data_IF_268974772883
#
_entry.id   IF_268974772883
#
_cell.length_a   1.000
_cell.length_b   1.000
_cell.length_c   1.000
_cell.angle_alpha   90.00
_cell.angle_beta   90.00
_cell.angle_gamma   90.00
#
_symmetry.space_group_name_H-M   'P 1'
#
loop_
_entity.id
_entity.type
_entity.pdbx_description
1 polymer ?
#
# COMPACT_ATOMS: atom_id res chain seq x y z
N UNK A 1 -8.92 3.50 -4.38
CA UNK A 1 -9.07 4.85 -4.10
C UNK A 1 -9.30 6.21 -5.76
N UNK A 2 -8.25 5.84 -6.60
CA UNK A 2 -8.26 7.02 -7.52
C UNK A 2 -8.98 6.72 -8.69
N UNK A 3 -9.45 5.14 -9.15
CA UNK A 3 -10.18 5.11 -10.06
C UNK A 3 -11.59 5.57 -9.55
N UNK A 4 -12.34 5.55 -8.03
CA UNK A 4 -13.33 6.30 -7.62
C UNK A 4 -13.48 7.38 -7.83
N UNK A 5 -12.25 8.03 -7.39
CA UNK A 5 -12.02 9.57 -7.70
C UNK A 5 -12.20 9.88 -9.43
N UNK A 6 -11.51 9.70 -9.60
CA UNK A 6 -11.59 9.90 -11.48
C UNK A 6 -13.61 9.91 -11.97
N UNK A 7 -13.99 8.45 -11.41
CA UNK A 7 -15.05 8.46 -11.98
C UNK A 7 -15.84 9.35 -10.91
N UNK A 8 -16.07 9.09 -9.84
CA UNK A 8 -16.74 10.12 -9.11
C UNK A 8 -17.22 11.45 -9.77
N UNK A 9 -16.35 12.22 -10.44
CA UNK A 9 -16.30 13.70 -10.76
C UNK A 9 -17.63 13.58 -11.69
N UNK A 10 -17.52 12.72 -13.25
CA UNK A 10 -18.99 12.93 -13.82
C UNK A 10 -19.88 12.67 -13.44
N UNK A 11 -19.85 11.43 -12.48
CA UNK A 11 -21.01 11.03 -12.04
C UNK A 11 -21.71 11.48 -10.96
N UNK A 12 -20.70 12.57 -10.52
CA UNK A 12 -21.39 12.98 -9.87
C UNK A 12 -21.71 14.78 -10.22
N UNK A 13 -21.35 15.45 -11.33
CA UNK A 13 -22.03 16.37 -11.97
C UNK A 13 -23.34 15.95 -13.29
N UNK A 14 -23.18 14.66 -13.62
CA UNK A 14 -24.28 13.95 -14.05
C UNK A 14 -25.60 14.13 -13.31
N UNK A 15 -25.15 13.41 -11.78
CA UNK A 15 -26.10 13.08 -10.79
C UNK A 15 -26.41 14.84 -10.69
N UNK A 16 -25.81 15.60 -10.13
CA UNK A 16 -26.37 17.17 -10.61
C UNK A 16 -27.06 17.54 -11.60
N UNK A 17 -26.91 16.66 -12.64
CA UNK A 17 -27.67 17.79 -13.89
C UNK A 17 -28.82 16.97 -14.40
N UNK A 18 -29.36 15.74 -13.80
CA UNK A 18 -30.16 14.78 -14.13
C UNK A 18 -31.32 15.05 -12.82
N UNK A 19 -30.42 14.82 -11.53
CA UNK A 19 -31.41 15.01 -10.61
C UNK A 19 -32.12 16.28 -10.17
N UNK A 20 -34.24 16.21 -9.78
CA UNK A 20 -34.74 17.52 -9.58
C UNK A 20 -34.01 18.12 -8.50
N UNK A 21 -34.04 19.04 -8.60
CA UNK A 21 -33.96 20.00 -7.16
C UNK A 21 -35.21 20.49 -6.26
N UNK A 22 -36.38 19.43 -6.70
CA UNK A 22 -37.59 19.87 -5.91
C UNK A 22 -37.27 19.38 -4.56
N UNK A 23 -37.78 20.24 -3.42
CA UNK A 23 -37.57 19.84 -1.95
C UNK A 23 -39.23 18.72 -1.93
N UNK A 24 -38.85 17.65 -1.68
CA UNK A 24 -40.29 16.74 -0.98
C UNK A 24 -40.08 17.39 0.20
N UNK A 25 -41.64 17.52 0.68
CA UNK A 25 -41.56 17.42 2.11
C UNK A 25 -42.25 16.31 3.25
N UNK A 26 -41.41 15.76 3.28
CA UNK A 26 -41.82 14.34 4.39
C UNK A 26 -42.37 14.70 5.52
N UNK A 27 -43.84 13.80 5.97
CA UNK A 27 -43.87 13.38 7.27
C UNK A 27 -44.69 14.59 7.65
N UNK A 28 -45.76 15.56 6.69
CA UNK A 28 -46.45 16.48 7.53
C UNK A 28 -45.68 18.06 6.98
N UNK A 29 -44.76 17.97 6.90
CA UNK A 29 -43.91 19.63 6.25
C UNK A 29 -42.57 20.22 7.43
N UNK A 30 -42.37 19.15 8.25
CA UNK A 30 -41.65 19.11 8.98
C UNK A 30 -40.25 18.85 8.43
N UNK A 31 -39.74 17.86 7.73
CA UNK A 31 -38.66 17.46 6.86
C UNK A 31 -38.41 18.04 5.27
N UNK A 32 -38.12 18.92 4.86
CA UNK A 32 -37.67 19.17 3.74
C UNK A 32 -36.73 18.32 3.43
N UNK A 33 -36.73 18.03 2.22
CA UNK A 33 -35.46 16.73 1.47
C UNK A 33 -35.28 17.28 -0.02
N UNK A 34 -34.71 17.54 -0.14
CA UNK A 34 -34.43 17.83 -2.02
C UNK A 34 -33.36 16.43 -2.42
N UNK A 35 -33.64 16.04 -3.06
CA UNK A 35 -32.67 14.93 -4.18
C UNK A 35 -31.07 15.56 -4.60
N UNK A 36 -31.23 16.97 -5.38
CA UNK A 36 -29.91 17.87 -5.67
C UNK A 36 -30.35 19.16 -4.79
N UNK A 37 -29.60 18.87 -3.65
CA UNK A 37 -29.67 20.66 -2.82
C UNK A 37 -28.71 21.61 -3.53
N UNK A 38 -27.95 21.16 -4.41
CA UNK A 38 -26.81 22.33 -5.09
C UNK A 38 -26.06 21.93 -5.95
N UNK A 39 -25.16 22.88 -6.41
CA UNK A 39 -24.20 22.18 -7.58
C UNK A 39 -23.12 21.29 -7.25
N UNK A 40 -22.69 20.22 -7.88
CA UNK A 40 -21.57 19.46 -7.27
C UNK A 40 -20.68 20.10 -7.24
N UNK A 41 -19.64 20.21 -5.49
CA UNK A 41 -18.43 20.80 -5.49
C UNK A 41 -17.21 19.96 -5.00
N UNK A 42 -16.09 20.45 -5.23
CA UNK A 42 -14.84 20.04 -4.82
C UNK A 42 -14.84 19.11 -3.59
N UNK A 43 -15.76 19.92 -2.08
CA UNK A 43 -16.07 19.62 -0.51
C UNK A 43 -16.24 18.03 -0.83
N UNK A 44 -17.99 17.91 -2.15
CA UNK A 44 -18.80 16.33 -1.62
C UNK A 44 -17.51 15.73 -3.07
N UNK A 45 -17.08 16.05 -3.90
CA UNK A 45 -16.40 15.29 -4.11
C UNK A 45 -14.95 14.93 -3.36
N UNK A 46 -13.99 15.47 -2.48
CA UNK A 46 -13.12 15.17 -1.65
C UNK A 46 -14.02 13.97 -0.45
N UNK A 47 -15.09 14.24 -0.42
CA UNK A 47 -16.20 13.14 0.46
C UNK A 47 -16.17 12.16 0.17
N UNK A 48 -16.67 11.94 -0.88
CA UNK A 48 -17.06 10.31 -1.76
C UNK A 48 -15.59 9.94 -1.79
N UNK A 49 -14.25 10.34 -2.10
CA UNK A 49 -12.81 10.00 -2.49
C UNK A 49 -12.34 9.28 -1.17
N UNK A 50 -12.68 10.34 0.31
CA UNK A 50 -12.12 9.85 1.27
C UNK A 50 -13.36 8.47 1.86
N UNK A 51 -14.72 8.32 1.52
CA UNK A 51 -15.17 7.16 1.82
C UNK A 51 -14.92 5.48 1.08
N UNK A 52 -14.59 6.15 -0.15
CA UNK A 52 -13.95 5.09 -0.89
C UNK A 52 -12.42 4.89 -0.58
N UNK A 53 -11.43 5.48 0.08
CA UNK A 53 -10.44 5.16 0.69
C UNK A 53 -10.54 4.36 1.59
N UNK A 54 -11.43 4.99 2.93
CA UNK A 54 -11.77 3.99 4.22
C UNK A 54 -11.99 2.45 3.46
N UNK A 55 -12.72 2.27 2.84
CA UNK A 55 -13.47 0.97 2.16
C UNK A 55 -12.41 0.10 1.56
N UNK A 56 -11.32 0.61 1.02
CA UNK A 56 -10.34 0.18 -0.02
C UNK A 56 -9.49 -1.08 1.07
N UNK A 57 -9.24 -0.60 2.11
CA UNK A 57 -8.39 -1.11 3.06
C UNK A 57 -8.32 -2.67 3.50
N UNK A 58 -7.77 -3.72 3.07
CA UNK A 58 -8.16 -4.54 4.00
C UNK A 58 -7.47 -4.41 5.48
N UNK A 59 -8.64 -4.58 6.33
CA UNK A 59 -8.31 -4.75 8.20
C UNK A 59 -7.15 -5.45 8.20
N UNK A 60 -6.71 -5.55 9.61
CA UNK A 60 -5.89 -6.09 10.16
C UNK A 60 -6.46 -7.18 10.87
N UNK A 61 -7.65 -6.84 11.61
CA UNK A 61 -8.61 -7.95 12.41
C UNK A 61 -9.00 -8.84 10.98
N UNK A 62 -9.76 -8.90 9.95
CA UNK A 62 -9.62 -9.67 9.08
C UNK A 62 -8.30 -10.64 8.83
N UNK A 63 -7.46 -9.54 8.77
CA UNK A 63 -6.09 -11.06 8.52
C UNK A 63 -5.87 -12.05 9.41
N UNK A 64 -6.07 -11.19 10.93
CA UNK A 64 -6.33 -12.51 12.08
C UNK A 64 -7.39 -13.07 11.75
N UNK A 65 -8.42 -12.97 11.54
CA UNK A 65 -9.62 -13.68 11.46
C UNK A 65 -9.17 -15.15 10.16
N UNK A 66 -8.42 -14.64 9.21
CA UNK A 66 -8.15 -15.05 7.94
C UNK A 66 -7.06 -16.45 8.75
N UNK A 67 -5.91 -15.71 8.96
CA UNK A 67 -4.88 -16.22 9.70
C UNK A 67 -5.37 -17.86 10.61
N UNK A 68 -6.35 -17.20 11.72
CA UNK A 68 -7.05 -18.17 12.12
C UNK A 68 -7.34 -19.55 11.62
N UNK A 69 -8.18 -19.06 10.63
CA UNK A 69 -8.89 -19.87 9.74
C UNK A 69 -8.27 -21.15 8.51
N UNK A 70 -7.20 -20.26 7.92
CA UNK A 70 -6.42 -20.89 7.42
C UNK A 70 -5.41 -21.65 7.95
N UNK A 71 -4.51 -21.75 9.12
CA UNK A 71 -3.48 -22.12 9.55
C UNK A 71 -3.86 -22.50 10.75
N UNK A 72 -4.93 -22.06 11.64
CA UNK A 72 -5.50 -22.90 12.45
C UNK A 72 -6.76 -23.64 12.82
N UNK A 73 -7.32 -23.99 11.76
CA UNK A 73 -8.53 -24.56 10.84
C UNK A 73 -9.62 -23.70 12.28
N UNK A 74 -9.22 -22.91 12.88
CA UNK A 74 -10.39 -22.39 13.58
C UNK A 74 -11.08 -21.21 13.37
N UNK A 75 -12.39 -21.33 13.16
CA UNK A 75 -13.59 -20.72 12.97
C UNK A 75 -14.73 -19.62 13.12
N UNK A 76 -14.44 -18.21 13.50
CA UNK A 76 -14.75 -17.79 14.88
C UNK A 76 -16.52 -17.08 14.15
N UNK A 77 -17.56 -17.12 15.12
CA UNK A 77 -18.72 -17.31 15.00
C UNK A 77 -19.01 -15.61 13.71
N UNK A 78 -19.44 -15.79 13.06
CA UNK A 78 -20.17 -14.72 11.85
C UNK A 78 -20.29 -12.75 12.75
N UNK A 79 -20.71 -13.39 13.64
CA UNK A 79 -21.28 -12.22 14.81
C UNK A 79 -20.13 -11.69 15.28
N UNK A 80 -19.37 -11.89 16.04
CA UNK A 80 -18.22 -12.21 16.85
C UNK A 80 -17.22 -11.37 15.68
N UNK A 81 -16.89 -12.09 14.74
CA UNK A 81 -15.72 -11.95 13.86
C UNK A 81 -16.15 -10.18 13.39
N UNK A 82 -17.73 -10.09 12.89
CA UNK A 82 -17.91 -8.30 12.55
C UNK A 82 -18.16 -7.92 14.02
N UNK A 83 -18.05 -7.95 15.10
CA UNK A 83 -17.72 -6.87 16.32
C UNK A 83 -16.30 -6.93 16.29
N UNK A 84 -15.35 -7.98 15.93
CA UNK A 84 -14.18 -7.38 16.36
C UNK A 84 -13.27 -7.03 15.37
N UNK A 85 -14.21 -7.06 13.89
CA UNK A 85 -13.52 -6.29 12.80
C UNK A 85 -13.98 -4.71 13.16
N UNK A 86 -15.20 -4.57 13.52
CA UNK A 86 -15.80 -3.39 13.90
C UNK A 86 -15.05 -2.64 14.96
N UNK A 87 -14.75 -3.06 16.60
CA UNK A 87 -14.24 -2.73 17.61
C UNK A 87 -12.80 -2.44 17.30
N UNK A 88 -12.24 -3.48 16.94
CA UNK A 88 -10.43 -2.91 15.67
C UNK A 88 -10.64 -1.67 15.02
N UNK A 89 -11.57 -1.34 14.18
CA UNK A 89 -11.84 -0.28 13.24
C UNK A 89 -12.02 1.08 14.07
N UNK A 90 -12.87 1.26 14.48
CA UNK A 90 -13.50 2.24 15.83
C UNK A 90 -12.63 2.55 16.93
N UNK A 91 -11.40 1.41 17.17
CA UNK A 91 -10.36 2.34 17.89
C UNK A 91 -9.28 3.03 17.14
N UNK A 92 -9.23 2.20 16.00
CA UNK A 92 -8.14 3.12 15.38
C UNK A 92 -8.64 4.47 14.77
N UNK A 93 -9.56 4.41 14.06
CA UNK A 93 -10.27 6.04 13.65
C UNK A 93 -10.59 7.02 15.24
N UNK A 94 -10.89 6.41 16.35
CA UNK A 94 -10.49 7.02 17.72
C UNK A 94 -9.29 7.43 17.65
N UNK A 95 -8.14 6.68 17.52
CA UNK A 95 -6.71 7.15 18.17
C UNK A 95 -5.90 8.50 17.18
N UNK A 96 -6.91 7.76 15.77
CA UNK A 96 -6.42 9.20 14.49
C UNK A 96 -6.81 10.29 14.97
N UNK A 97 -8.35 10.15 15.22
CA UNK A 97 -8.69 11.24 15.76
C UNK A 97 -8.20 12.39 16.84
N UNK A 98 -7.61 11.52 17.86
CA UNK A 98 -6.65 12.34 19.35
C UNK A 98 -5.52 12.49 18.32
N UNK A 99 -4.90 12.05 17.67
CA UNK A 99 -3.52 12.80 16.98
C UNK A 99 -4.11 13.66 16.14
N UNK A 100 -4.67 13.83 15.68
CA UNK A 100 -4.96 14.68 14.26
C UNK A 100 -4.56 16.23 14.98
N UNK A 101 -4.63 16.78 16.12
CA UNK A 101 -3.98 18.01 16.82
C UNK A 101 -2.77 17.81 16.41
N UNK A 102 -1.81 16.83 16.42
CA UNK A 102 -0.37 16.91 16.60
C UNK A 102 0.27 16.42 15.14
N UNK A 103 -0.68 15.65 13.95
CA UNK A 103 -0.16 15.21 12.63
C UNK A 103 -0.50 15.75 11.97
N UNK A 104 -1.87 16.48 11.79
CA UNK A 104 -2.54 17.46 10.89
C UNK A 104 -2.74 18.68 10.87
N UNK A 105 -2.43 19.45 12.08
CA UNK A 105 -2.36 20.62 12.43
C UNK A 105 -1.37 21.97 12.39
N UNK A 106 -0.37 20.95 12.60
CA UNK A 106 1.09 21.64 12.44
C UNK A 106 1.33 21.69 11.33
N UNK A 107 1.88 23.01 11.19
CA UNK A 107 2.46 23.50 9.09
C UNK A 107 3.51 22.58 8.57
N UNK A 108 4.57 22.35 9.81
CA UNK A 108 5.41 21.69 8.80
C UNK A 108 4.94 19.98 8.85
N UNK A 109 4.09 19.65 9.10
CA UNK A 109 3.44 18.33 8.57
C UNK A 109 2.83 18.48 7.58
N UNK A 110 3.61 18.12 6.42
CA UNK A 110 3.67 17.30 4.98
C UNK A 110 3.12 15.85 4.51
N UNK A 111 1.90 15.62 3.97
CA UNK A 111 1.35 14.28 3.93
C UNK A 111 1.44 14.03 2.38
N UNK A 112 3.00 13.99 1.40
CA UNK A 112 2.87 14.01 0.10
C UNK A 112 1.95 12.65 -0.64
N UNK A 113 1.69 12.01 0.26
CA UNK A 113 0.76 11.12 -0.85
C UNK A 113 -0.83 11.66 -0.87
N UNK A 114 -1.39 12.58 -0.45
CA UNK A 114 -2.51 13.11 0.08
C UNK A 114 -2.10 14.50 -0.57
N UNK A 115 -1.08 15.14 -1.13
CA UNK A 115 -1.07 16.50 -2.08
C UNK A 115 -1.32 15.88 -3.60
N UNK A 116 -1.03 14.56 -3.92
CA UNK A 116 -1.20 14.25 -5.14
C UNK A 116 -2.98 14.14 -5.57
N UNK A 117 -3.63 13.48 -4.31
CA UNK A 117 -5.37 13.96 -4.54
C UNK A 117 -5.62 15.01 -4.44
N UNK A 118 -4.90 16.66 -3.73
CA UNK A 118 -5.40 17.48 -4.28
C UNK A 118 -5.14 18.24 -5.08
N UNK A 119 -3.81 17.72 -5.83
CA UNK A 119 -3.71 18.16 -7.25
C UNK A 119 -4.79 17.77 -8.41
N UNK A 120 -5.55 16.77 -7.98
CA UNK A 120 -6.32 15.78 -8.77
C UNK A 120 -7.05 16.81 -8.86
N UNK A 121 -7.63 16.82 -7.49
CA UNK A 121 -9.37 17.74 -7.15
C UNK A 121 -9.52 19.20 -7.94
N UNK A 122 -8.15 20.11 -7.71
CA UNK A 122 -8.12 20.99 -8.34
C UNK A 122 -8.29 20.93 -9.88
N UNK A 123 -7.09 19.76 -10.31
CA UNK A 123 -7.29 19.43 -11.98
C UNK A 123 -8.62 19.46 -12.15
N UNK A 124 -9.35 18.51 -11.80
CA UNK A 124 -10.85 18.56 -11.84
C UNK A 124 -12.03 19.52 -12.04
N UNK A 125 -11.57 20.27 -11.43
CA UNK A 125 -12.55 21.33 -10.46
C UNK A 125 -11.97 22.94 -11.15
N UNK A 126 -10.82 23.13 -11.39
CA UNK A 126 -10.29 24.19 -11.99
C UNK A 126 -10.68 24.68 -13.89
N UNK A 127 -11.49 23.30 -14.29
CA UNK A 127 -12.09 24.21 -15.24
C UNK A 127 -12.64 25.57 -15.43
N UNK A 128 -13.59 25.48 -14.27
CA UNK A 128 -13.89 26.91 -14.25
C UNK A 128 -13.17 28.61 -13.78
N UNK A 129 -11.61 28.20 -13.24
CA UNK A 129 -10.80 29.61 -13.16
C UNK A 129 -9.67 29.76 -14.52
N UNK A 130 -9.60 28.83 -15.37
CA UNK A 130 -8.67 28.84 -16.60
C UNK A 130 -9.02 29.58 -18.15
N UNK A 131 -10.32 30.60 -17.54
CA UNK A 131 -10.97 31.86 -18.13
C UNK A 131 -10.81 33.32 -18.00
N UNK A 132 -9.97 33.20 -16.39
CA UNK A 132 -9.76 34.22 -16.19
C UNK A 132 -8.35 34.83 -16.03
N UNK A 133 -7.34 34.31 -16.67
CA UNK A 133 -6.40 34.73 -16.44
C UNK A 133 -5.49 34.59 -18.64
N UNK A 134 -6.88 35.50 -19.22
CA UNK A 134 -6.29 36.74 -20.45
C UNK A 134 -6.29 38.02 -19.48
N UNK A 135 -5.34 38.34 -18.96
CA UNK A 135 -4.94 39.48 -19.21
C UNK A 135 -4.20 39.74 -20.19
N UNK A 136 -4.22 40.81 -21.03
CA UNK A 136 -3.79 41.56 -22.32
C UNK A 136 -2.39 41.86 -21.76
N UNK A 137 -1.38 41.42 -22.86
CA UNK A 137 0.20 42.51 -23.15
C UNK A 137 0.82 40.84 -22.59
N UNK A 138 0.89 39.72 -23.40
CA UNK A 138 2.15 39.42 -23.46
C UNK A 138 2.34 38.19 -24.60
N UNK A 139 3.64 38.44 -25.02
CA UNK A 139 4.14 38.46 -26.31
C UNK A 139 3.46 36.59 -27.01
N UNK A 140 3.31 36.35 -27.70
CA UNK A 140 2.84 34.77 -28.08
C UNK A 140 3.70 34.00 -28.69
N UNK A 141 4.44 33.20 -27.52
CA UNK A 141 5.34 31.94 -27.80
C UNK A 141 3.83 30.73 -28.09
N UNK A 142 3.46 30.83 -28.77
CA UNK A 142 2.83 29.28 -29.25
C UNK A 142 3.53 28.33 -28.82
N UNK A 143 3.36 27.67 -27.32
CA UNK A 143 3.42 26.63 -26.87
C UNK A 143 2.07 26.39 -26.86
N UNK A 144 1.51 25.34 -27.68
CA UNK A 144 0.20 24.90 -27.67
C UNK A 144 0.23 23.26 -26.49
N UNK A 145 0.50 24.27 -25.15
CA UNK A 145 0.12 23.61 -23.72
C UNK A 145 -0.78 22.86 -24.00
N UNK A 146 -1.06 21.45 -24.20
CA UNK A 146 -2.16 20.12 -23.65
C UNK A 146 -3.26 21.01 -22.26
N UNK A 147 -4.46 21.27 -22.88
CA UNK A 147 -5.33 20.94 -21.49
C UNK A 147 -4.63 19.79 -20.21
N UNK A 148 -4.80 20.10 -19.37
CA UNK A 148 -4.36 18.92 -18.07
C UNK A 148 -5.25 17.81 -18.76
N UNK A 149 -6.69 18.38 -18.42
CA UNK A 149 -7.48 16.51 -18.87
C UNK A 149 -7.00 16.06 -20.16
N UNK A 150 -6.98 16.76 -21.45
CA UNK A 150 -6.17 16.40 -22.32
C UNK A 150 -5.02 15.18 -22.37
N UNK A 151 -4.04 15.66 -21.28
CA UNK A 151 -3.30 14.98 -21.37
C UNK A 151 -3.25 13.97 -20.25
N UNK A 152 -4.45 14.37 -19.03
CA UNK A 152 -5.14 12.56 -18.49
C UNK A 152 -5.22 11.70 -18.92
N UNK A 153 -6.35 12.17 -20.03
CA UNK A 153 -7.13 10.67 -20.79
C UNK A 153 -6.16 10.57 -21.86
N UNK A 154 -5.37 11.03 -22.57
CA UNK A 154 -4.06 10.31 -23.15
C UNK A 154 -2.88 9.56 -22.36
N UNK A 155 -3.13 9.96 -21.17
CA UNK A 155 -1.54 9.32 -20.72
C UNK A 155 -2.41 7.85 -19.83
N UNK A 156 -3.96 7.82 -19.24
CA UNK A 156 -4.66 7.09 -19.01
C UNK A 156 -4.82 5.91 -19.86
N UNK A 157 -5.03 6.27 -21.17
CA UNK A 157 -5.23 5.11 -22.11
C UNK A 157 -3.90 4.82 -22.97
N UNK A 158 -2.74 5.29 -23.12
CA UNK A 158 -1.38 4.90 -23.00
C UNK A 158 -1.15 3.65 -21.66
N UNK A 159 -1.68 3.96 -20.38
CA UNK A 159 -1.20 3.10 -19.53
C UNK A 159 -2.82 1.77 -19.36
N UNK A 160 -3.64 2.18 -19.63
CA UNK A 160 -4.44 0.87 -19.69
C UNK A 160 -3.71 -0.37 -21.29
N UNK A 161 -3.61 0.10 -21.98
CA UNK A 161 -2.87 -0.13 -23.51
C UNK A 161 -1.15 -0.87 -22.85
N UNK A 162 -0.38 0.12 -21.98
CA UNK A 162 0.72 -0.88 -21.26
C UNK A 162 0.19 -1.77 -20.49
N UNK A 163 -0.63 -1.73 -19.51
CA UNK A 163 -0.98 -3.12 -18.43
C UNK A 163 -1.02 -4.30 -19.16
N UNK A 164 -1.36 -4.22 -20.36
CA UNK A 164 -1.75 -5.84 -21.24
C UNK A 164 -0.51 -6.41 -22.06
N UNK A 165 0.61 -5.42 -21.88
CA UNK A 165 1.97 -5.56 -22.46
C UNK A 165 2.20 -6.96 -21.09
N UNK A 166 3.32 -6.27 -20.40
CA UNK A 166 3.90 -6.90 -19.03
C UNK A 166 2.60 -7.94 -18.54
N UNK A 167 1.25 -7.67 -18.47
CA UNK A 167 0.50 -8.59 -17.52
C UNK A 167 -0.11 -9.84 -18.45
N UNK A 168 -0.14 -9.65 -19.66
CA UNK A 168 -0.84 -10.78 -20.75
C UNK A 168 0.73 -11.02 -21.83
N UNK A 169 0.53 -10.08 -23.11
CA UNK A 169 0.99 -10.40 -23.75
C UNK A 169 3.06 -10.68 -23.70
N UNK A 170 3.46 -10.51 -22.81
CA UNK A 170 5.10 -10.27 -22.76
C UNK A 170 4.94 -10.46 -20.75
N UNK A 171 4.66 -11.65 -20.12
CA UNK A 171 5.21 -11.28 -19.00
C UNK A 171 6.23 -11.12 -18.35
N UNK A 172 7.65 -11.39 -19.35
CA UNK A 172 9.02 -11.34 -19.19
C UNK A 172 9.15 -10.15 -18.86
N UNK A 173 8.68 -8.70 -19.51
CA UNK A 173 8.96 -7.62 -18.85
C UNK A 173 8.21 -7.06 -17.54
N UNK A 174 7.41 -8.16 -16.64
CA UNK A 174 7.18 -7.40 -15.55
C UNK A 174 8.07 -7.93 -14.94
N UNK A 175 8.95 -9.13 -14.55
CA UNK A 175 10.06 -9.23 -13.69
C UNK A 175 11.18 -9.42 -14.85
N UNK A 176 12.22 -9.37 -14.84
CA UNK A 176 13.40 -10.10 -15.65
C UNK A 176 14.40 -9.65 -15.14
N UNK A 177 15.49 -10.72 -14.31
CA UNK A 177 17.10 -10.61 -14.01
C UNK A 177 17.59 -11.07 -15.66
N UNK A 178 18.33 -10.26 -16.05
CA UNK A 178 19.52 -10.63 -17.23
C UNK A 178 20.26 -11.35 -16.55
N UNK A 179 20.78 -11.31 -15.45
CA UNK A 179 21.98 -12.36 -14.91
C UNK A 179 21.32 -13.51 -14.73
N UNK A 180 20.37 -13.72 -14.03
CA UNK A 180 20.21 -15.37 -13.80
C UNK A 180 19.27 -16.13 -15.44
N UNK A 181 19.37 -15.30 -16.37
CA UNK A 181 18.92 -15.66 -17.65
C UNK A 181 20.39 -15.86 -18.26
N UNK A 182 21.11 -15.95 -18.08
CA UNK A 182 22.52 -16.14 -18.59
C UNK A 182 22.95 -17.24 -18.17
N UNK A 183 23.11 -17.76 -16.96
CA UNK A 183 23.40 -18.79 -16.32
C UNK A 183 22.04 -19.55 -15.38
N UNK A 184 21.33 -19.85 -15.30
CA UNK A 184 20.27 -20.24 -15.10
C UNK A 184 20.29 -21.26 -13.78
N UNK A 185 22.08 -22.08 -13.94
CA UNK A 185 21.71 -23.53 -13.37
C UNK A 185 22.47 -23.37 -12.26
N UNK A 186 23.16 -21.49 -12.22
CA UNK A 186 23.74 -21.54 -11.13
C UNK A 186 22.89 -21.38 -10.20
N UNK A 187 23.38 -22.51 -8.20
CA UNK A 187 21.81 -21.88 -7.96
C UNK A 187 22.08 -20.67 -6.54
N UNK A 188 24.04 -20.37 -6.55
CA UNK A 188 24.15 -18.95 -6.27
C UNK A 188 23.77 -17.78 -6.93
N UNK A 189 23.72 -17.95 -7.97
CA UNK A 189 23.45 -16.60 -9.08
C UNK A 189 22.44 -16.65 -8.86
N UNK A 190 21.12 -17.58 -8.79
CA UNK A 190 20.08 -17.30 -8.62
C UNK A 190 18.93 -17.00 -7.62
N UNK A 191 20.23 -16.99 -6.26
CA UNK A 191 19.64 -16.95 -4.89
C UNK A 191 19.86 -15.25 -4.52
N UNK A 192 20.79 -15.04 -5.36
CA UNK A 192 21.19 -13.55 -5.48
C UNK A 192 20.53 -12.46 -6.37
N UNK A 193 19.80 -13.15 -7.61
CA UNK A 193 19.33 -12.27 -8.81
C UNK A 193 18.20 -12.65 -9.08
N UNK A 194 17.63 -14.22 -8.78
CA UNK A 194 16.23 -14.10 -8.88
C UNK A 194 15.24 -13.50 -8.72
N UNK A 195 13.82 -13.00 -9.16
CA UNK A 195 13.18 -12.66 -8.40
C UNK A 195 12.67 -12.95 -7.44
N UNK A 196 12.65 -14.07 -7.03
CA UNK A 196 12.42 -14.97 -6.11
C UNK A 196 13.30 -15.25 -5.46
N UNK A 197 14.35 -13.99 -5.51
CA UNK A 197 15.60 -14.31 -4.67
C UNK A 197 16.11 -13.14 -4.13
N UNK A 198 17.18 -12.66 -4.14
CA UNK A 198 17.27 -11.15 -3.41
C UNK A 198 17.33 -10.26 -4.82
N UNK A 199 17.02 -10.46 -5.71
CA UNK A 199 16.24 -9.63 -6.52
C UNK A 199 18.06 -8.87 -6.94
N UNK A 200 18.98 -8.79 -7.04
CA UNK A 200 19.95 -8.29 -7.63
C UNK A 200 20.19 -7.84 -9.19
N UNK A 201 20.18 -7.06 -9.65
CA UNK A 201 20.28 -6.21 -10.99
C UNK A 201 18.54 -7.27 -11.90
N UNK A 202 17.80 -7.35 -11.11
CA UNK A 202 16.68 -7.60 -11.49
C UNK A 202 15.87 -6.21 -12.27
N UNK A 203 15.37 -6.14 -13.12
CA UNK A 203 14.75 -5.10 -13.65
C UNK A 203 12.97 -5.50 -13.89
N UNK A 204 12.14 -4.80 -13.57
CA UNK A 204 10.98 -4.66 -13.88
C UNK A 204 10.10 -3.68 -14.50
N UNK A 205 8.94 -3.49 -15.59
CA UNK A 205 9.14 -2.82 -16.37
C UNK A 205 7.17 -2.30 -15.81
N UNK A 206 6.60 -3.50 -15.14
CA UNK A 206 5.33 -3.51 -14.88
C UNK A 206 5.64 -2.26 -13.58
N UNK A 207 4.53 -1.43 -13.57
CA UNK A 207 4.22 -0.12 -12.58
C UNK A 207 3.56 -0.72 -11.53
N UNK A 208 2.71 -2.00 -11.35
CA UNK A 208 2.22 -2.16 -10.49
C UNK A 208 2.47 -2.94 -9.61
N UNK A 209 3.84 -4.15 -10.28
CA UNK A 209 5.05 -4.67 -9.62
C UNK A 209 5.48 -3.90 -8.58
N UNK A 210 6.16 -2.42 -9.52
CA UNK A 210 6.88 -1.83 -8.11
C UNK A 210 5.99 -1.20 -7.31
N UNK A 211 5.03 -0.46 -7.71
CA UNK A 211 3.87 0.50 -6.64
C UNK A 211 3.58 -0.46 -5.65
N UNK A 212 3.08 -2.07 -5.65
CA UNK A 212 2.71 -3.08 -4.86
C UNK A 212 3.76 -3.35 -3.50
N UNK A 213 4.94 -2.72 -3.27
CA UNK A 213 5.97 -2.84 -2.51
C UNK A 213 6.35 -1.79 -1.86
N UNK A 214 6.92 -0.57 -2.59
CA UNK A 214 7.19 0.45 -1.77
C UNK A 214 6.05 2.06 -2.32
N UNK A 215 5.30 1.84 -2.03
CA UNK A 215 3.92 2.73 -2.99
C UNK A 215 4.44 3.35 -3.90
N UNK A 216 4.00 4.44 -4.28
CA UNK A 216 3.73 5.12 -5.41
C UNK A 216 5.29 5.85 -5.58
N UNK A 217 6.55 5.95 -6.03
CA UNK A 217 7.50 6.71 -5.63
C UNK A 217 7.53 7.87 -6.07
N UNK A 218 7.15 8.28 -7.21
CA UNK A 218 6.52 9.41 -7.58
C UNK A 218 6.16 10.79 -6.44
N UNK A 219 5.36 9.86 -5.23
CA UNK A 219 4.91 10.58 -4.12
C UNK A 219 6.38 11.34 -3.31
N UNK A 220 6.76 10.12 -3.14
CA UNK A 220 7.65 10.20 -2.16
C UNK A 220 9.47 11.15 -2.53
N UNK A 221 9.74 11.86 -1.51
CA UNK A 221 10.40 12.74 -2.05
C UNK A 221 11.96 11.66 -1.99
N UNK A 222 12.61 12.35 -2.97
CA UNK A 222 13.56 11.48 -3.29
C UNK A 222 15.43 11.18 -2.22
N UNK A 223 15.14 12.19 -1.22
CA UNK A 223 15.74 11.95 0.04
C UNK A 223 15.60 10.55 0.74
N UNK A 224 14.29 10.73 0.30
CA UNK A 224 13.35 9.22 1.69
C UNK A 224 13.62 7.91 0.54
N UNK A 225 13.75 8.35 -0.59
CA UNK A 225 13.97 6.73 -1.39
C UNK A 225 15.15 6.61 -1.33
N UNK A 226 16.15 7.62 -1.33
CA UNK A 226 17.57 7.22 -1.21
C UNK A 226 18.11 6.52 0.00
N UNK A 227 17.24 6.57 1.40
CA UNK A 227 17.20 6.38 2.83
C UNK A 227 17.17 4.85 2.78
N UNK A 228 15.55 4.67 1.95
CA UNK A 228 15.06 3.28 1.81
C UNK A 228 15.99 2.45 1.27
N UNK A 229 16.35 2.85 0.26
CA UNK A 229 17.37 1.91 -0.91
C UNK A 229 19.04 1.90 -0.40
N UNK A 230 19.68 2.45 0.85
CA UNK A 230 20.78 2.55 1.59
C UNK A 230 20.04 1.16 2.31
N UNK A 231 19.22 1.19 3.35
CA UNK A 231 18.75 0.42 4.10
C UNK A 231 18.44 -0.99 3.41
N UNK A 232 17.85 -1.16 2.14
CA UNK A 232 18.02 -2.24 1.56
C UNK A 232 18.62 -2.64 0.81
N UNK A 233 20.07 -2.27 0.47
CA UNK A 233 20.98 -2.40 -0.10
C UNK A 233 21.72 -2.97 0.48
N UNK A 234 21.99 -2.20 2.25
CA UNK A 234 22.72 -2.73 3.59
C UNK A 234 22.05 -4.06 4.45
N UNK A 235 20.52 -4.18 4.28
CA UNK A 235 20.08 -5.45 4.70
C UNK A 235 19.50 -6.72 4.43
N UNK A 236 19.42 -6.08 2.71
CA UNK A 236 19.12 -7.46 1.69
C UNK A 236 20.24 -7.74 0.47
N UNK A 237 20.75 -7.15 0.47
CA UNK A 237 22.24 -7.60 -0.55
C UNK A 237 23.39 -7.52 0.45
N UNK A 238 23.93 -6.90 1.40
CA UNK A 238 24.86 -7.35 2.69
C UNK A 238 24.45 -8.22 3.39
N UNK A 239 23.81 -7.74 4.46
CA UNK A 239 23.86 -8.69 5.89
C UNK A 239 22.90 -9.76 5.42
N UNK A 240 21.47 -10.26 4.79
CA UNK A 240 21.34 -10.92 4.42
C UNK A 240 22.33 -11.94 3.45
N UNK A 241 23.11 -11.99 2.60
CA UNK A 241 24.07 -12.82 1.90
C UNK A 241 24.76 -13.80 3.32
N UNK A 242 25.23 -12.80 3.73
CA UNK A 242 26.66 -12.70 4.65
C UNK A 242 26.15 -13.76 5.88
N UNK A 243 24.96 -13.77 6.46
CA UNK A 243 24.39 -14.83 7.41
C UNK A 243 23.80 -15.54 6.96
N UNK A 244 23.73 -15.97 5.68
CA UNK A 244 23.40 -17.20 4.63
C UNK A 244 24.36 -18.17 4.53
N UNK A 245 25.46 -16.98 3.79
CA UNK A 245 26.60 -18.15 3.73
C UNK A 245 27.77 -18.29 4.65
N UNK A 246 27.76 -17.41 5.63
CA UNK A 246 28.74 -18.08 6.47
C UNK A 246 27.79 -19.41 7.72
N UNK A 247 26.32 -19.48 7.11
CA UNK A 247 25.73 -20.40 7.98
C UNK A 247 25.13 -20.06 9.22
N UNK A 248 24.97 -18.26 9.56
CA UNK A 248 24.75 -18.48 10.81
C UNK A 248 23.24 -18.80 11.15
N UNK A 249 23.04 -18.84 12.26
CA UNK A 249 22.22 -19.69 12.84
C UNK A 249 21.68 -20.53 11.91
N UNK A 250 21.96 -21.66 11.82
CA UNK A 250 21.90 -22.64 10.55
C UNK A 250 20.85 -22.32 9.38
N UNK A 251 21.08 -20.94 9.11
CA UNK A 251 20.67 -20.61 7.75
C UNK A 251 20.22 -21.33 6.50
N UNK A 252 21.13 -22.14 6.34
CA UNK A 252 21.46 -23.11 4.84
C UNK A 252 20.56 -24.37 4.89
N UNK A 253 19.93 -24.64 5.75
CA UNK A 253 19.17 -25.38 6.23
C UNK A 253 18.03 -25.24 5.65
N UNK A 254 17.70 -23.62 5.23
CA UNK A 254 16.38 -23.16 5.01
C UNK A 254 16.55 -21.84 3.83
N UNK A 255 15.85 -21.76 2.91
CA UNK A 255 15.76 -21.32 1.83
C UNK A 255 16.15 -19.51 1.76
N UNK A 256 17.03 -19.11 1.27
CA UNK A 256 17.72 -17.90 1.61
C UNK A 256 16.67 -16.30 1.69
N UNK A 257 15.31 -16.51 1.19
CA UNK A 257 13.65 -15.78 1.02
C UNK A 257 12.86 -17.03 0.68
N UNK A 258 12.22 -16.93 2.09
CA UNK A 258 10.51 -17.32 2.27
C UNK A 258 9.85 -16.55 3.52
N UNK A 259 8.90 -16.81 3.35
CA UNK A 259 7.93 -16.23 4.93
C UNK A 259 7.41 -17.87 5.62
N UNK A 260 7.85 -19.01 5.25
CA UNK A 260 7.20 -20.23 5.48
C UNK A 260 8.27 -20.10 7.18
N UNK A 261 7.53 -20.84 8.05
CA UNK A 261 8.22 -21.75 9.14
C UNK A 261 8.94 -23.27 9.20
N UNK A 262 9.73 -23.01 9.42
CA UNK A 262 10.76 -24.65 9.02
C UNK A 262 11.44 -25.14 10.73
N UNK A 263 11.80 -26.15 10.70
CA UNK A 263 12.23 -27.13 11.26
C UNK A 263 13.57 -27.08 11.40
N UNK A 264 14.51 -27.24 12.35
CA UNK A 264 16.00 -27.36 12.61
C UNK A 264 16.37 -28.33 11.26
N UNK A 265 15.83 -29.15 10.45
CA UNK A 265 16.40 -29.52 9.62
C UNK A 265 16.01 -29.19 8.14
N UNK A 266 15.42 -28.17 8.30
CA UNK A 266 14.89 -27.29 6.89
C UNK A 266 13.87 -27.76 6.26
N UNK A 267 12.46 -28.75 6.85
CA UNK A 267 11.45 -29.23 6.72
C UNK A 267 10.70 -28.42 7.27
N UNK A 268 9.35 -27.97 6.43
CA UNK A 268 7.87 -27.02 6.99
C UNK A 268 7.60 -27.70 8.12
N UNK A 269 7.78 -26.17 9.15
CA UNK A 269 7.22 -26.67 10.31
C UNK A 269 5.77 -27.09 10.52
N UNK A 270 5.08 -27.90 10.74
CA UNK A 270 3.59 -28.27 11.15
C UNK A 270 3.17 -28.21 12.17
N UNK A 271 2.49 -26.68 12.10
CA UNK A 271 1.67 -25.97 13.51
C UNK A 271 0.70 -27.00 13.67
N UNK A 272 0.06 -27.30 13.11
CA UNK A 272 -1.54 -28.49 14.07
C UNK A 272 -0.57 -29.59 14.73
N UNK A 273 0.62 -29.92 14.24
CA UNK A 273 1.52 -31.27 15.42
C UNK A 273 1.66 -30.52 16.58
N UNK A 274 1.40 -29.56 16.97
CA UNK A 274 2.61 -28.84 18.30
C UNK A 274 1.18 -28.14 19.06
N UNK A 275 0.43 -27.70 18.51
CA UNK A 275 -1.18 -27.33 18.95
C UNK A 275 -1.99 -28.03 19.57
N UNK A 276 -2.64 -28.05 20.78
CA UNK A 276 -4.00 -29.05 21.59
C UNK A 276 -4.72 -28.28 20.77
N UNK A 277 -6.29 -29.14 20.64
CA UNK A 277 -7.68 -28.64 20.22
C UNK A 277 -8.16 -27.27 20.57
N UNK A 278 -7.47 -26.90 21.74
CA UNK A 278 -7.55 -25.72 22.36
C UNK A 278 -6.76 -24.72 21.84
N UNK A 279 -6.43 -24.70 20.85
CA UNK A 279 -4.80 -24.06 20.37
C UNK A 279 -3.94 -23.39 21.66
N UNK A 280 -3.90 -24.17 22.33
CA UNK A 280 -2.63 -24.08 23.32
C UNK A 280 -1.26 -25.14 22.93
N UNK A 281 -0.51 -24.38 23.20
CA UNK A 281 1.10 -24.96 23.19
C UNK A 281 1.36 -26.30 23.59
N UNK A 282 1.17 -27.46 23.04
CA UNK A 282 1.32 -28.98 23.47
C UNK A 282 2.72 -28.98 23.75
N UNK A 283 3.34 -28.86 25.01
CA UNK A 283 4.50 -28.92 25.57
C UNK A 283 5.76 -29.81 25.21
N UNK A 284 4.89 -31.08 25.11
CA UNK A 284 5.59 -32.46 24.67
C UNK A 284 6.05 -32.59 23.64
N UNK A 285 4.77 -32.41 22.67
CA UNK A 285 4.65 -32.33 21.23
C UNK A 285 6.37 -31.22 20.71
N UNK A 286 5.99 -30.16 21.19
CA UNK A 286 6.99 -29.00 20.83
C UNK A 286 8.44 -29.41 21.41
N UNK A 287 8.65 -30.12 22.34
CA UNK A 287 10.17 -30.78 22.58
C UNK A 287 9.90 -31.90 21.84
N UNK A 288 9.44 -32.38 21.26
CA UNK A 288 9.94 -33.39 20.16
C UNK A 288 9.81 -32.78 18.44
N UNK A 289 9.42 -32.19 18.61
CA UNK A 289 9.41 -31.17 16.83
C UNK A 289 10.44 -30.56 16.69
N UNK A 290 10.91 -29.98 18.06
CA UNK A 290 11.97 -29.11 18.16
C UNK A 290 11.56 -27.83 17.67
N UNK A 291 12.48 -26.62 18.28
CA UNK A 291 12.11 -24.98 18.18
C UNK A 291 11.64 -25.00 16.56
N UNK A 292 10.44 -24.25 16.56
CA UNK A 292 10.32 -23.09 14.77
C UNK A 292 11.68 -22.53 14.69
N UNK A 293 12.00 -22.03 13.32
CA UNK A 293 13.07 -21.42 12.41
C UNK A 293 12.34 -21.02 11.67
N UNK A 294 12.65 -19.63 11.76
CA UNK A 294 12.68 -18.75 10.51
C UNK A 294 13.54 -18.38 9.66
N UNK A 295 13.99 -17.99 8.33
CA UNK A 295 14.41 -17.55 7.83
C UNK A 295 15.25 -16.07 7.80
N UNK A 296 16.58 -16.17 7.48
CA UNK A 296 17.27 -14.95 7.95
C UNK A 296 16.83 -13.53 7.53
N UNK A 297 16.07 -13.15 6.58
CA UNK A 297 15.62 -12.66 5.72
C UNK A 297 14.01 -11.82 6.60
N UNK A 298 13.63 -13.17 7.17
CA UNK A 298 12.23 -13.10 7.96
C UNK A 298 12.54 -12.33 8.86
N UNK A 299 13.30 -12.89 10.38
CA UNK A 299 14.03 -12.43 10.74
C UNK A 299 14.48 -11.00 11.02
N UNK A 300 15.12 -10.66 10.27
CA UNK A 300 15.38 -9.23 10.25
C UNK A 300 14.87 -7.78 9.63
N UNK A 301 13.28 -8.75 8.64
CA UNK A 301 12.07 -7.66 8.81
C UNK A 301 11.41 -7.31 10.19
N UNK A 302 11.01 -8.43 10.45
CA UNK A 302 11.15 -8.25 12.09
C UNK A 302 11.70 -7.68 12.59
N UNK A 303 13.07 -7.40 13.12
CA UNK A 303 13.99 -6.54 13.53
C UNK A 303 13.84 -5.44 13.03
N UNK A 304 14.12 -4.71 12.11
CA UNK A 304 13.31 -3.52 11.29
C UNK A 304 12.53 -2.99 11.71
N UNK A 305 10.89 -3.97 11.51
CA UNK A 305 9.54 -3.35 12.07
C UNK A 305 9.98 -3.13 13.36
N UNK A 306 10.16 -3.33 14.59
CA UNK A 306 10.86 -3.01 15.86
C UNK A 306 11.46 -1.93 16.04
N UNK A 307 12.89 -1.86 15.47
CA UNK A 307 13.47 -0.43 15.50
C UNK A 307 13.00 0.61 14.92
N UNK A 308 11.99 0.31 13.47
CA UNK A 308 10.88 1.44 13.33
C UNK A 308 10.39 2.21 14.56
N UNK A 309 10.29 1.96 15.32
CA UNK A 309 9.64 2.45 16.71
C UNK A 309 10.55 3.37 17.19
N UNK A 310 11.26 2.68 17.81
CA UNK A 310 12.80 3.46 18.21
C UNK A 310 13.01 4.56 17.31
N UNK A 311 13.19 4.24 16.11
CA UNK A 311 14.16 5.45 14.81
C UNK A 311 12.56 6.60 14.75
N UNK A 312 11.56 6.21 14.80
CA UNK A 312 10.72 7.62 15.31
C UNK A 312 10.82 8.57 16.46
N UNK A 313 11.39 7.73 17.45
CA UNK A 313 11.44 8.67 18.51
C UNK A 313 12.65 9.34 18.42
N UNK A 314 13.82 8.29 17.81
CA UNK A 314 15.20 9.29 17.87
C UNK A 314 14.99 10.30 17.06
N UNK A 315 14.06 10.06 15.95
CA UNK A 315 14.01 11.04 14.51
C UNK A 315 13.78 12.59 14.78
N UNK A 316 12.12 12.24 15.76
CA UNK A 316 11.68 13.79 16.45
C UNK A 316 12.41 14.15 17.14
N UNK A 317 13.28 13.51 18.55
CA UNK A 317 14.21 14.25 18.98
C UNK A 317 15.29 14.83 18.22
N UNK A 318 15.54 14.12 17.39
CA UNK A 318 17.09 15.18 16.84
C UNK A 318 16.13 16.25 15.55
N UNK A 319 15.31 16.02 15.17
CA UNK A 319 15.08 16.67 14.17
C UNK A 319 13.92 17.76 14.65
N UNK A 320 13.31 17.80 15.38
CA UNK A 320 12.57 18.99 16.11
C UNK A 320 12.89 19.16 17.33
N UNK A 321 13.49 18.78 17.98
CA UNK A 321 13.50 19.02 19.11
C UNK A 321 12.49 18.69 20.09
N UNK A 322 12.98 19.02 21.65
CA UNK A 322 11.65 18.08 22.93
C UNK A 322 11.06 19.90 22.65
#
# INVERSE_FOLDING_TARGET
MLVAQVLSYPMGKSMALILPSRSFLLRGGRWRFSLNPGPFTIKEHCIIAVMANTASGISLAIQVITIQRVFYNHSLNYVLALLFVLSSQTLGYGMAGVMRRYVVWPVAMIWPSNLINCAMFRAFNNEDNDEVEMNSNEVITVSRKMSRSRFFYLMLFFQILWYWIPGYICPILSAFSLICYINSNNVVLSQLTSVNGLGLGSFQLDWNAWVSFLDSPIVVPFWAQLNILVGFVVLVWIITPTVYYLNLWNSKAMPIVSNRLFTVEGYYYNISAVLDSNLRLNETAYNLHGPLRITAIFAFNYGVGFAAVTCILVHTILNDGM
#
